data_IF_607336015820
#
_entry.id   IF_607336015820
#
_cell.length_a   1.000
_cell.length_b   1.000
_cell.length_c   1.000
_cell.angle_alpha   90.00
_cell.angle_beta   90.00
_cell.angle_gamma   90.00
#
_symmetry.space_group_name_H-M   'P 1'
#
loop_
_entity.id
_entity.type
_entity.pdbx_description
1 polymer ?
#
# COMPACT_ATOMS: atom_id res chain seq x y z
N UNK A 1 24.11 12.30 -13.20
CA UNK A 1 22.18 12.65 -13.38
C UNK A 1 21.98 11.89 -13.69
N UNK A 2 21.55 10.84 -12.87
CA UNK A 2 21.06 9.40 -13.68
C UNK A 2 19.05 9.04 -13.24
N UNK A 3 18.46 9.55 -14.47
CA UNK A 3 16.98 9.12 -14.28
C UNK A 3 16.52 8.08 -13.43
N UNK A 4 16.21 8.23 -12.02
CA UNK A 4 15.25 7.35 -11.73
C UNK A 4 14.26 7.08 -12.05
N UNK A 5 13.98 6.47 -13.48
CA UNK A 5 12.72 5.69 -13.69
C UNK A 5 11.83 5.14 -12.73
N UNK A 6 10.74 5.59 -12.41
CA UNK A 6 9.51 5.11 -11.70
C UNK A 6 9.10 3.98 -12.64
N UNK A 7 10.18 2.57 -12.23
CA UNK A 7 9.48 2.06 -13.28
C UNK A 7 7.54 1.82 -13.40
N UNK A 8 7.08 1.73 -14.33
CA UNK A 8 5.75 1.42 -14.11
C UNK A 8 5.15 0.49 -13.63
N UNK A 9 5.99 -0.91 -13.62
CA UNK A 9 5.56 -2.16 -13.01
C UNK A 9 4.70 -1.63 -11.27
N UNK A 10 5.20 -0.51 -10.50
CA UNK A 10 4.79 -0.11 -8.99
C UNK A 10 3.25 0.06 -8.97
N UNK A 11 2.79 1.47 -9.86
CA UNK A 11 1.71 1.63 -9.86
C UNK A 11 0.38 0.47 -10.30
N UNK A 12 -0.93 0.81 -9.40
CA UNK A 12 -1.72 0.00 -9.54
C UNK A 12 -2.44 0.22 -11.05
N UNK A 13 -2.95 -1.03 -11.72
CA UNK A 13 -3.41 -1.29 -13.20
C UNK A 13 -3.96 -0.06 -13.64
N UNK A 14 -5.07 0.52 -12.75
CA UNK A 14 -5.82 1.19 -12.77
C UNK A 14 -5.47 2.99 -13.31
N UNK A 15 -4.04 2.68 -12.90
CA UNK A 15 -3.18 3.98 -13.48
C UNK A 15 -2.08 4.01 -14.55
N UNK A 16 -2.49 3.01 -15.22
CA UNK A 16 -1.62 2.39 -16.10
C UNK A 16 -2.26 2.00 -17.35
N UNK A 17 -3.38 1.47 -17.14
CA UNK A 17 -4.11 0.74 -18.41
C UNK A 17 -5.41 0.85 -18.48
N UNK A 18 -6.15 0.83 -19.55
CA UNK A 18 -7.50 0.75 -19.81
C UNK A 18 -8.48 -0.12 -18.80
N UNK A 19 -9.27 -0.05 -18.31
CA UNK A 19 -10.88 -1.08 -17.66
C UNK A 19 -10.42 -2.41 -18.86
N UNK A 20 -10.46 -2.32 -20.30
CA UNK A 20 -10.37 -3.66 -20.80
C UNK A 20 -9.13 -4.48 -20.81
N UNK A 21 -7.89 -3.51 -21.35
CA UNK A 21 -6.69 -4.03 -20.95
C UNK A 21 -6.74 -4.58 -19.15
N UNK A 22 -7.06 -4.26 -18.39
CA UNK A 22 -6.60 -4.33 -16.89
C UNK A 22 -7.71 -5.69 -16.82
N UNK A 23 -8.67 -5.93 -17.12
CA UNK A 23 -9.51 -6.53 -16.84
C UNK A 23 -9.32 -7.78 -17.78
N UNK A 24 -8.45 -7.90 -19.13
CA UNK A 24 -7.57 -9.33 -19.45
C UNK A 24 -6.93 -9.49 -18.87
N UNK A 25 -5.91 -8.55 -17.88
CA UNK A 25 -5.07 -8.77 -17.18
C UNK A 25 -5.54 -9.76 -15.97
N UNK A 26 -5.76 -9.10 -15.33
CA UNK A 26 -7.16 -9.70 -14.56
C UNK A 26 -7.44 -11.31 -14.59
N UNK A 27 -8.17 -12.04 -15.93
CA UNK A 27 -8.97 -12.88 -15.93
C UNK A 27 -7.49 -13.49 -16.31
N UNK A 28 -6.73 -13.47 -16.79
CA UNK A 28 -5.14 -14.05 -16.71
C UNK A 28 -4.31 -14.96 -15.29
N UNK A 29 -4.49 -13.29 -14.25
CA UNK A 29 -4.18 -13.39 -13.06
C UNK A 29 -4.97 -14.76 -12.02
N UNK A 30 -6.49 -14.59 -12.53
CA UNK A 30 -6.93 -15.91 -12.08
C UNK A 30 -7.07 -17.23 -12.15
N UNK A 31 -6.52 -16.98 -13.77
CA UNK A 31 -6.37 -18.70 -14.47
C UNK A 31 -4.40 -18.83 -13.83
N UNK A 32 -3.97 -18.17 -13.32
CA UNK A 32 -2.63 -18.47 -12.74
C UNK A 32 -2.70 -19.04 -11.38
N UNK A 33 -3.94 -18.87 -10.63
CA UNK A 33 -4.12 -19.16 -9.48
C UNK A 33 -4.09 -17.90 -8.52
N UNK A 34 -4.38 -16.35 -8.86
CA UNK A 34 -4.04 -15.28 -8.17
C UNK A 34 -5.28 -14.96 -7.24
N UNK A 35 -5.80 -15.09 -5.74
CA UNK A 35 -6.77 -14.68 -4.67
C UNK A 35 -7.10 -13.48 -4.92
N UNK A 36 -8.78 -12.96 -4.93
CA UNK A 36 -9.43 -11.83 -5.13
C UNK A 36 -8.19 -11.13 -4.35
N UNK A 37 -7.75 -11.16 -3.13
CA UNK A 37 -7.19 -9.92 -2.32
C UNK A 37 -6.19 -9.25 -3.30
N UNK A 38 -5.09 -10.31 -3.90
CA UNK A 38 -3.88 -9.62 -4.65
C UNK A 38 -4.38 -9.09 -5.91
N UNK A 39 -5.51 -9.51 -6.45
CA UNK A 39 -6.46 -8.85 -7.56
C UNK A 39 -6.50 -7.46 -7.15
N UNK A 40 -7.77 -7.21 -6.40
CA UNK A 40 -7.88 -5.76 -5.53
C UNK A 40 -6.13 -5.17 -5.11
N UNK A 41 -5.39 -5.26 -4.98
CA UNK A 41 -3.89 -4.71 -4.55
C UNK A 41 -3.21 -4.39 -6.21
N UNK A 42 -3.00 -5.49 -7.16
CA UNK A 42 -3.37 -4.99 -8.16
C UNK A 42 -3.77 -4.11 -9.41
N UNK A 43 -5.05 -4.42 -9.41
CA UNK A 43 -5.52 -3.43 -9.93
C UNK A 43 -5.55 -1.78 -9.21
N UNK A 44 -5.54 -2.02 -7.87
CA UNK A 44 -6.34 -0.56 -7.59
C UNK A 44 -7.78 -0.27 -7.62
N UNK A 45 -8.30 -1.13 -7.64
CA UNK A 45 -10.17 -1.44 -7.84
C UNK A 45 -10.56 -2.07 -6.34
N UNK A 46 -11.88 -1.75 -6.47
CA UNK A 46 -12.47 -2.45 -5.18
C UNK A 46 -13.45 -3.37 -5.93
N UNK A 47 -13.81 -4.56 -5.30
CA UNK A 47 -14.34 -5.90 -5.49
C UNK A 47 -15.42 -5.58 -6.81
N UNK A 48 -16.36 -4.37 -6.35
CA UNK A 48 -17.30 -4.51 -7.06
C UNK A 48 -16.95 -4.01 -8.30
N UNK A 49 -15.76 -3.02 -7.92
CA UNK A 49 -15.60 -2.72 -9.74
C UNK A 49 -14.90 -3.82 -10.28
N UNK A 50 -14.24 -5.01 -10.15
CA UNK A 50 -13.60 -5.92 -10.51
C UNK A 50 -14.73 -7.01 -11.21
N UNK A 51 -15.42 -7.33 -10.24
CA UNK A 51 -16.55 -8.04 -10.31
C UNK A 51 -17.53 -7.29 -11.79
N UNK A 52 -17.78 -6.18 -11.95
CA UNK A 52 -18.55 -5.77 -12.59
C UNK A 52 -17.45 -5.62 -14.20
N UNK A 53 -16.71 -5.27 -13.93
CA UNK A 53 -15.30 -5.42 -15.02
C UNK A 53 -15.34 -7.22 -15.97
N UNK A 54 -15.49 -8.32 -14.58
CA UNK A 54 -15.57 -9.83 -15.11
C UNK A 54 -16.95 -9.79 -16.01
N UNK A 55 -18.36 -9.75 -15.73
CA UNK A 55 -19.71 -9.29 -16.36
C UNK A 55 -19.45 -8.32 -17.73
N UNK A 56 -19.14 -7.10 -17.44
CA UNK A 56 -19.05 -7.21 -18.76
C UNK A 56 -18.15 -7.01 -20.41
N UNK A 57 -16.93 -7.95 -19.44
CA UNK A 57 -16.03 -8.42 -20.64
C UNK A 57 -16.91 -9.52 -21.30
N UNK A 58 -17.85 -10.25 -20.76
CA UNK A 58 -18.12 -11.20 -21.58
C UNK A 58 -19.57 -10.84 -22.41
N UNK A 59 -19.86 -11.07 -22.83
CA UNK A 59 -20.93 -10.38 -24.28
C UNK A 59 -22.32 -10.91 -23.99
N UNK A 60 -22.37 -12.07 -22.73
CA UNK A 60 -23.77 -12.61 -21.80
C UNK A 60 -23.31 -12.60 -20.40
N UNK A 61 -23.92 -11.72 -19.77
CA UNK A 61 -23.50 -11.83 -18.60
C UNK A 61 -23.94 -13.49 -17.38
N UNK A 62 -23.29 -14.21 -16.84
CA UNK A 62 -23.58 -15.66 -16.24
C UNK A 62 -23.28 -16.75 -17.06
N UNK A 63 -22.55 -16.04 -18.46
CA UNK A 63 -22.41 -17.71 -19.34
C UNK A 63 -21.84 -18.48 -18.29
N UNK A 64 -21.28 -19.39 -19.47
CA UNK A 64 -20.31 -20.86 -18.98
C UNK A 64 -19.21 -20.54 -18.84
N UNK A 65 -18.38 -19.60 -19.40
CA UNK A 65 -16.65 -19.14 -19.12
C UNK A 65 -16.77 -17.81 -18.13
N UNK A 66 -18.13 -17.40 -18.20
CA UNK A 66 -18.07 -16.35 -16.77
C UNK A 66 -18.34 -16.89 -15.10
N UNK A 67 -19.41 -17.79 -15.43
CA UNK A 67 -19.27 -18.88 -14.04
C UNK A 67 -17.79 -19.65 -13.87
N UNK A 68 -17.18 -20.14 -15.10
CA UNK A 68 -15.67 -21.15 -14.30
C UNK A 68 -14.89 -20.17 -14.23
N UNK A 69 -14.64 -18.70 -15.00
CA UNK A 69 -13.71 -17.95 -14.31
C UNK A 69 -14.30 -17.05 -12.31
N UNK A 70 -15.42 -17.35 -12.15
CA UNK A 70 -15.94 -16.92 -11.11
C UNK A 70 -15.90 -18.38 -9.99
N UNK A 71 -16.05 -19.59 -10.57
CA UNK A 71 -15.64 -20.70 -9.78
C UNK A 71 -14.00 -20.47 -9.60
N UNK A 72 -13.18 -20.22 -10.07
CA UNK A 72 -11.41 -20.56 -10.43
C UNK A 72 -11.70 -19.66 -9.40
N UNK A 73 -11.83 -18.26 -9.32
CA UNK A 73 -11.27 -17.58 -8.72
C UNK A 73 -12.05 -17.95 -6.19
N UNK A 74 -12.93 -18.68 -6.27
CA UNK A 74 -13.12 -19.03 -5.21
C UNK A 74 -12.21 -20.26 -4.89
N UNK A 75 -11.75 -20.73 -5.78
CA UNK A 75 -10.69 -21.90 -5.84
C UNK A 75 -9.50 -21.35 -4.87
N UNK A 76 -8.75 -20.40 -5.97
CA UNK A 76 -7.72 -19.92 -5.78
C UNK A 76 -7.90 -19.47 -4.67
N UNK A 77 -9.07 -18.20 -3.99
CA UNK A 77 -8.87 -18.00 -1.87
C UNK A 77 -9.34 -19.11 -1.56
N UNK A 78 -9.94 -20.23 -1.77
CA UNK A 78 -9.96 -21.63 -0.62
C UNK A 78 -8.49 -21.84 -0.90
N UNK A 79 -7.97 -21.82 -1.66
CA UNK A 79 -6.65 -22.67 -1.62
C UNK A 79 -5.45 -21.67 -0.75
N UNK A 80 -5.59 -20.72 -0.95
CA UNK A 80 -4.82 -19.17 -0.67
C UNK A 80 -5.43 -19.32 1.43
N UNK A 81 -6.17 -19.38 1.47
CA UNK A 81 -6.91 -19.79 2.89
C UNK A 81 -6.29 -20.71 3.04
N UNK A 82 -6.25 -21.90 2.88
CA UNK A 82 -6.00 -23.44 3.14
C UNK A 82 -4.10 -23.22 3.35
N UNK A 83 -3.57 -22.39 2.45
CA UNK A 83 -2.13 -22.13 2.56
C UNK A 83 -1.62 -21.74 3.41
N UNK A 84 -2.48 -20.27 4.07
CA UNK A 84 -1.96 -19.87 5.24
C UNK A 84 -2.68 -20.31 6.28
N UNK A 85 -3.63 -21.62 6.79
CA UNK A 85 -4.05 -22.36 7.66
C UNK A 85 -2.86 -23.20 7.55
N UNK A 86 -2.06 -23.93 7.07
CA UNK A 86 -0.61 -24.61 7.31
C UNK A 86 0.33 -24.27 7.05
N UNK A 87 0.36 -22.92 7.26
CA UNK A 87 1.83 -21.62 7.75
C UNK A 87 2.43 -22.28 6.25
N UNK A 88 2.07 -22.49 5.30
CA UNK A 88 2.84 -22.17 4.15
C UNK A 88 3.00 -20.84 3.34
N UNK A 89 1.91 -20.22 3.56
CA UNK A 89 2.35 -18.46 3.36
C UNK A 89 2.38 -18.09 4.61
N UNK A 90 3.01 -16.60 4.84
CA UNK A 90 2.46 -15.88 6.06
C UNK A 90 1.39 -15.14 6.09
N UNK A 91 0.15 -15.13 6.82
CA UNK A 91 -1.05 -14.45 6.55
C UNK A 91 -0.58 -12.69 6.90
N UNK A 92 -0.91 -12.01 6.18
CA UNK A 92 -0.35 -11.13 5.88
C UNK A 92 -1.73 -10.25 6.60
N UNK A 93 -0.95 -9.41 7.62
CA UNK A 93 -2.14 -8.49 8.50
C UNK A 93 -3.51 -7.78 7.40
N UNK A 94 -4.01 -7.67 7.90
CA UNK A 94 -5.40 -6.84 7.53
C UNK A 94 -4.95 -5.52 7.59
N UNK A 95 -4.00 -4.98 7.86
CA UNK A 95 -3.62 -3.30 7.84
C UNK A 95 -2.35 -3.39 7.23
N UNK A 96 -2.76 -2.49 6.94
CA UNK A 96 -1.09 -1.57 6.40
C UNK A 96 -0.22 0.04 7.30
N UNK A 97 1.00 -0.48 6.96
CA UNK A 97 2.00 0.91 7.72
C UNK A 97 1.93 1.55 6.60
N UNK A 98 1.67 2.96 7.60
CA UNK A 98 2.47 4.15 6.83
C UNK A 98 3.05 5.06 7.77
N UNK A 99 4.78 5.18 7.40
CA UNK A 99 5.66 5.27 8.01
C UNK A 99 6.39 6.75 7.66
N UNK A 100 7.48 7.08 8.40
CA UNK A 100 8.07 8.52 8.01
C UNK A 100 9.58 8.28 8.42
N UNK A 101 10.35 9.27 8.14
CA UNK A 101 12.14 8.76 7.97
C UNK A 101 12.78 8.53 9.66
N UNK A 102 11.93 9.16 10.53
CA UNK A 102 12.34 8.74 11.74
C UNK A 102 12.49 7.48 12.48
N UNK A 103 10.73 7.13 12.29
CA UNK A 103 10.20 5.86 12.64
C UNK A 103 11.37 4.59 11.88
N UNK A 104 11.73 5.16 10.61
CA UNK A 104 12.35 3.88 9.69
C UNK A 104 13.70 3.64 9.84
N UNK A 105 14.44 4.75 10.46
CA UNK A 105 15.68 4.81 10.77
C UNK A 105 15.95 4.09 12.57
N UNK A 106 14.54 4.02 13.45
CA UNK A 106 15.00 3.90 15.07
C UNK A 106 14.05 2.62 15.10
N UNK A 107 12.88 2.32 14.31
CA UNK A 107 12.09 1.21 14.86
C UNK A 107 11.62 0.10 13.31
N UNK A 108 13.06 0.09 12.90
CA UNK A 108 12.22 -0.97 11.43
C UNK A 108 12.09 -2.64 11.91
N UNK A 109 12.58 -2.69 13.11
CA UNK A 109 12.40 -4.38 13.55
C UNK A 109 10.83 -4.20 14.07
N UNK A 110 10.51 -3.32 14.95
CA UNK A 110 9.14 -3.31 15.05
C UNK A 110 7.84 -2.97 13.79
N UNK A 111 8.37 -2.51 12.80
CA UNK A 111 7.64 -1.96 11.29
C UNK A 111 7.72 -3.66 10.88
N UNK A 112 8.73 -4.10 10.88
CA UNK A 112 9.17 -6.06 10.43
C UNK A 112 8.42 -6.63 11.16
N UNK A 113 8.14 -6.85 12.01
CA UNK A 113 7.77 -7.74 13.24
C UNK A 113 6.33 -7.53 12.43
N UNK A 114 5.59 -6.24 12.43
CA UNK A 114 4.40 -6.64 12.05
C UNK A 114 3.68 -7.20 10.91
N UNK A 115 4.43 -7.60 10.27
CA UNK A 115 4.30 -8.66 8.93
C UNK A 115 3.59 -7.82 7.59
N UNK A 116 3.07 -6.45 7.82
CA UNK A 116 2.35 -5.81 6.86
C UNK A 116 3.21 -5.31 5.56
N UNK A 117 2.53 -4.79 4.68
CA UNK A 117 2.91 -3.77 3.64
C UNK A 117 2.62 -2.51 4.39
N UNK A 118 4.46 -2.02 3.83
CA UNK A 118 4.95 -0.34 4.63
C UNK A 118 4.45 0.66 3.42
N UNK A 119 3.81 1.86 3.64
CA UNK A 119 3.45 2.84 2.62
C UNK A 119 4.57 3.62 3.31
N UNK A 120 5.57 4.20 2.29
CA UNK A 120 6.24 5.25 2.76
C UNK A 120 6.84 6.51 1.64
N UNK A 121 6.45 7.85 2.31
CA UNK A 121 6.29 9.17 1.15
C UNK A 121 7.71 8.90 0.60
N UNK A 122 7.46 9.33 -0.66
CA UNK A 122 8.63 9.11 -1.89
C UNK A 122 9.96 9.88 -1.20
N UNK A 123 9.61 11.08 -0.76
CA UNK A 123 10.75 12.11 -0.30
C UNK A 123 11.60 11.02 1.08
N UNK A 124 10.58 10.88 1.77
CA UNK A 124 11.57 10.15 3.19
C UNK A 124 12.47 9.10 2.65
N UNK A 125 12.52 8.62 1.23
CA UNK A 125 13.31 7.84 0.79
C UNK A 125 14.53 8.44 -0.05
N UNK A 126 13.90 9.09 -1.08
CA UNK A 126 14.83 9.73 -2.06
C UNK A 126 15.41 10.94 -1.95
N UNK A 127 15.00 11.74 -0.30
CA UNK A 127 15.46 13.15 -0.12
C UNK A 127 16.22 12.88 1.38
N UNK A 128 15.68 12.45 2.36
CA UNK A 128 15.75 12.51 3.51
C UNK A 128 16.68 11.26 4.10
N UNK A 129 16.42 10.00 3.62
CA UNK A 129 17.19 9.08 4.33
C UNK A 129 18.35 9.13 3.32
N UNK A 130 18.45 9.35 1.68
CA UNK A 130 19.53 9.82 0.95
C UNK A 130 20.32 10.72 1.30
N UNK A 131 19.94 11.95 2.27
CA UNK A 131 20.83 12.87 2.66
C UNK A 131 21.37 12.57 3.80
N UNK A 132 20.60 11.31 4.69
CA UNK A 132 21.17 11.42 6.19
C UNK A 132 22.13 10.32 6.41
N UNK A 133 22.21 9.78 5.42
CA UNK A 133 23.19 7.91 5.11
C UNK A 133 24.52 8.17 4.61
N UNK A 134 24.67 9.53 4.14
CA UNK A 134 25.94 10.46 4.02
C UNK A 134 26.81 10.26 5.30
N UNK A 135 26.03 10.24 6.67
CA UNK A 135 26.58 10.68 7.88
C UNK A 135 25.74 9.87 9.15
N UNK A 136 25.24 9.32 8.81
CA UNK A 136 24.03 8.17 9.65
C UNK A 136 23.83 7.08 9.80
N UNK A 137 24.21 6.06 10.24
CA UNK A 137 24.18 4.86 10.04
C UNK A 137 23.16 4.02 9.68
N UNK A 138 22.04 4.88 10.49
CA UNK A 138 20.72 3.82 10.58
C UNK A 138 19.80 4.40 9.39
N UNK A 139 20.25 5.42 9.01
CA UNK A 139 19.91 5.51 7.63
C UNK A 139 20.10 4.92 6.39
N UNK A 140 21.28 4.89 6.63
CA UNK A 140 21.58 3.62 5.91
C UNK A 140 21.49 2.54 5.26
N UNK A 141 21.43 1.80 6.93
CA UNK A 141 20.23 0.43 7.25
C UNK A 141 19.67 0.14 6.68
N UNK A 142 18.65 1.69 7.03
CA UNK A 142 17.32 1.92 6.48
C UNK A 142 16.81 1.78 4.89
N UNK A 143 18.14 2.24 4.31
CA UNK A 143 17.83 2.26 2.90
C UNK A 143 18.21 1.48 2.49
N UNK A 144 19.32 0.33 3.01
CA UNK A 144 19.49 -0.82 2.28
C UNK A 144 18.44 -1.84 2.78
N UNK A 145 17.63 -1.60 3.86
CA UNK A 145 16.63 -2.65 4.28
C UNK A 145 15.31 -2.23 3.74
N UNK A 146 15.13 -1.22 2.86
CA UNK A 146 13.77 -0.54 2.03
C UNK A 146 14.38 -1.21 1.07
N UNK A 147 15.45 -0.92 0.19
CA UNK A 147 15.75 -1.56 -0.90
C UNK A 147 16.15 -2.60 -1.84
N UNK A 148 16.03 -3.85 -0.50
CA UNK A 148 16.57 -4.91 -0.75
C UNK A 148 14.95 -5.84 -0.23
N UNK A 149 13.89 -5.20 0.68
CA UNK A 149 12.63 -5.77 0.59
C UNK A 149 11.51 -5.12 -0.80
N UNK A 150 11.20 -4.76 -1.53
CA UNK A 150 10.54 -4.02 -2.66
C UNK A 150 9.01 -4.91 -2.65
N UNK A 151 8.76 -5.97 -1.88
CA UNK A 151 7.83 -6.59 -1.60
C UNK A 151 7.17 -6.21 -0.37
N UNK A 152 7.80 -5.35 0.56
CA UNK A 152 7.16 -5.13 1.64
C UNK A 152 7.12 -3.40 1.87
N UNK A 153 7.88 -2.77 1.10
CA UNK A 153 8.30 -1.29 1.33
C UNK A 153 7.54 -0.81 -0.43
N UNK A 154 6.79 -0.08 -0.17
CA UNK A 154 6.35 0.98 -1.33
C UNK A 154 6.26 2.42 -1.16
N UNK A 155 6.92 3.19 -2.23
CA UNK A 155 7.63 4.16 -2.11
C UNK A 155 6.43 4.91 -2.83
N UNK A 156 5.46 6.10 -2.10
CA UNK A 156 4.60 6.88 -2.79
C UNK A 156 4.76 7.61 -3.09
N UNK A 157 4.86 8.17 -4.12
CA UNK A 157 4.77 9.42 -4.82
C UNK A 157 3.65 10.38 -4.83
N UNK A 158 3.10 11.04 -3.84
CA UNK A 158 1.31 11.78 -3.81
C UNK A 158 1.95 12.97 -4.98
N UNK A 159 0.88 13.26 -6.03
CA UNK A 159 0.78 14.55 -7.15
C UNK A 159 -0.13 15.13 -6.47
N UNK A 160 -0.60 15.06 -5.56
CA UNK A 160 -2.05 15.86 -4.80
C UNK A 160 -2.25 15.86 -3.37
N UNK A 161 -1.89 16.52 -2.64
CA UNK A 161 -1.96 16.08 -1.08
C UNK A 161 -3.31 16.52 -0.65
N UNK A 162 -4.04 15.03 -0.17
CA UNK A 162 -5.27 15.36 0.18
C UNK A 162 -5.69 14.93 1.55
N UNK A 163 -5.95 16.30 2.36
CA UNK A 163 -6.42 16.00 3.82
C UNK A 163 -7.84 16.64 3.95
N UNK A 164 -7.87 15.85 5.34
CA UNK A 164 -9.60 15.68 5.72
C UNK A 164 -10.06 17.62 6.32
N UNK A 165 -8.51 17.79 6.72
CA UNK A 165 -8.49 18.91 7.91
C UNK A 165 -8.25 19.95 7.55
N UNK A 166 -7.97 21.23 7.91
CA UNK A 166 -7.35 22.31 7.63
C UNK A 166 -6.43 22.51 8.34
N UNK A 167 -4.83 22.56 7.45
CA UNK A 167 -3.38 22.49 7.85
C UNK A 167 -3.09 23.59 8.25
N UNK A 168 -2.61 23.56 9.89
CA UNK A 168 -2.74 24.73 10.31
C UNK A 168 -1.46 25.45 9.51
N UNK A 169 -1.31 26.57 9.38
CA UNK A 169 -0.53 27.80 9.12
C UNK A 169 0.81 27.48 9.59
N UNK A 170 2.12 27.69 8.92
CA UNK A 170 3.36 26.99 9.52
C UNK A 170 3.58 25.50 9.78
N UNK A 171 2.38 24.98 9.17
CA UNK A 171 2.62 23.01 8.73
C UNK A 171 4.01 23.31 8.30
N UNK A 172 4.95 22.25 8.35
CA UNK A 172 5.72 21.91 7.58
C UNK A 172 5.14 20.72 6.59
N UNK A 173 6.02 21.14 5.27
CA UNK A 173 5.42 20.35 4.10
C UNK A 173 5.31 18.54 4.37
N UNK A 174 6.58 18.46 4.69
CA UNK A 174 6.70 17.33 5.66
C UNK A 174 5.63 16.38 6.06
N UNK A 175 5.08 16.86 7.28
CA UNK A 175 4.11 16.25 8.14
C UNK A 175 2.59 16.13 6.98
N UNK A 176 2.52 16.97 6.32
CA UNK A 176 1.39 16.90 5.28
C UNK A 176 1.66 15.99 4.14
N UNK A 177 2.57 15.88 3.75
CA UNK A 177 2.70 14.78 2.99
C UNK A 177 2.36 13.80 4.14
N UNK A 178 3.33 13.10 4.88
CA UNK A 178 2.85 11.79 5.70
C UNK A 178 1.36 11.71 5.77
N UNK A 179 0.36 12.81 6.48
CA UNK A 179 -0.92 12.53 6.75
C UNK A 179 -1.77 12.43 5.57
N UNK A 180 -1.47 13.40 4.38
CA UNK A 180 -1.94 12.87 3.40
C UNK A 180 -2.14 11.30 2.84
N UNK A 181 -0.71 10.81 2.97
CA UNK A 181 -0.11 9.11 2.52
C UNK A 181 -1.34 8.45 3.32
N UNK A 182 -1.41 8.61 4.74
CA UNK A 182 -2.31 7.43 5.51
C UNK A 182 -3.94 7.97 5.07
N UNK A 183 -4.08 9.59 4.38
CA UNK A 183 -5.33 9.79 4.39
C UNK A 183 -5.84 8.92 2.69
N UNK A 184 -4.59 8.99 2.32
CA UNK A 184 -5.39 7.99 0.81
C UNK A 184 -5.53 6.42 1.20
N UNK A 185 -4.35 5.88 2.07
CA UNK A 185 -4.34 4.28 1.88
C UNK A 185 -6.19 4.28 2.89
N UNK A 186 -6.52 5.02 3.85
CA UNK A 186 -7.69 5.20 4.65
C UNK A 186 -9.01 5.14 3.35
N UNK A 187 -8.67 6.31 2.41
CA UNK A 187 -9.64 6.18 1.73
C UNK A 187 -9.55 5.08 0.40
N UNK A 188 -8.85 4.11 0.32
CA UNK A 188 -8.93 3.72 -0.35
C UNK A 188 -9.38 2.26 0.25
N UNK A 189 -10.18 2.18 1.35
CA UNK A 189 -10.37 1.30 2.54
C UNK A 189 -9.03 0.43 2.96
N UNK A 190 -8.48 1.11 3.24
CA UNK A 190 -7.02 0.19 3.87
C UNK A 190 -7.51 0.42 5.52
N UNK A 191 -7.35 -0.99 6.37
CA UNK A 191 -6.91 -0.44 7.81
C UNK A 191 -5.57 0.02 7.79
N UNK A 192 -5.58 1.33 8.80
CA UNK A 192 -3.87 2.24 8.91
C UNK A 192 -3.37 1.97 9.75
N UNK A 193 -2.43 1.65 9.97
CA UNK A 193 -1.27 1.90 11.40
C UNK A 193 -0.25 3.45 11.26
N UNK A 194 -0.49 4.28 11.32
CA UNK A 194 0.43 5.54 11.06
C UNK A 194 1.53 5.43 12.53
N UNK A 195 2.81 4.82 11.77
CA UNK A 195 4.08 4.97 13.06
C UNK A 195 4.58 5.96 12.44
N UNK A 196 5.03 6.79 13.79
CA UNK A 196 6.09 8.06 13.83
C UNK A 196 6.55 8.02 14.99
N UNK A 197 8.06 9.25 15.31
CA UNK A 197 8.63 9.54 15.87
C UNK A 197 8.49 10.73 16.14
N UNK A 198 7.23 11.52 15.38
CA UNK A 198 7.23 13.31 15.56
C UNK A 198 5.98 13.23 16.12
N UNK A 199 5.75 14.30 17.43
CA UNK A 199 5.02 14.68 17.90
C UNK A 199 3.75 15.47 16.73
N UNK A 200 4.47 16.69 15.93
CA UNK A 200 3.71 16.78 15.09
C UNK A 200 2.72 16.29 14.50
N UNK A 201 3.44 15.13 13.21
CA UNK A 201 2.78 13.42 12.56
C UNK A 201 1.51 13.12 13.31
N UNK A 202 1.78 12.73 14.93
CA UNK A 202 1.21 12.65 15.76
C UNK A 202 -0.08 13.31 15.68
N UNK A 203 0.03 14.56 16.58
CA UNK A 203 -1.12 15.28 16.24
C UNK A 203 -2.01 15.45 15.00
N UNK A 204 -1.73 16.03 14.23
CA UNK A 204 -2.41 16.13 12.94
C UNK A 204 -2.89 14.96 12.43
N UNK A 205 -2.29 13.89 12.56
CA UNK A 205 -2.99 12.41 12.01
C UNK A 205 -4.40 12.08 12.97
N UNK A 206 -3.85 12.61 14.58
CA UNK A 206 -5.38 12.46 14.99
C UNK A 206 -6.43 13.45 14.75
N UNK A 207 -6.18 14.76 14.45
CA UNK A 207 -7.14 15.64 13.68
C UNK A 207 -7.82 15.35 12.64
N UNK A 208 -7.76 13.93 11.79
CA UNK A 208 -8.00 14.12 10.59
C UNK A 208 -9.59 13.05 10.64
N UNK A 209 -9.20 12.66 12.76
CA UNK A 209 -10.86 12.22 12.94
C UNK A 209 -11.21 10.70 11.36
N UNK A 210 -10.59 9.99 11.42
CA UNK A 210 -10.61 8.53 10.22
C UNK A 210 -11.40 7.66 10.94
N UNK A 211 -11.62 7.73 12.11
CA UNK A 211 -12.50 6.40 12.58
C UNK A 211 -11.78 5.52 13.27
N UNK A 212 -12.25 4.24 13.25
CA UNK A 212 -11.75 3.17 14.18
C UNK A 212 -10.86 2.04 12.94
N UNK A 213 -10.87 2.49 11.73
CA UNK A 213 -10.02 1.80 10.45
C UNK A 213 -8.00 2.54 11.02
N UNK A 214 -8.19 3.54 11.33
CA UNK A 214 -6.96 4.46 11.41
C UNK A 214 -6.55 4.24 13.10
N UNK A 215 -5.23 3.08 13.15
CA UNK A 215 -4.63 3.30 14.69
C UNK A 215 -3.39 4.30 14.22
N UNK A 216 -3.26 5.50 15.30
CA UNK A 216 -1.76 6.34 15.15
C UNK A 216 -0.91 5.95 16.23
N UNK A 217 0.16 5.68 15.93
CA UNK A 217 1.22 5.20 17.33
C UNK A 217 2.18 6.16 17.05
N UNK A 218 2.61 6.80 18.13
CA UNK A 218 3.51 7.42 18.76
C UNK A 218 4.55 6.45 19.47
N UNK A 219 5.61 6.48 18.42
CA UNK A 219 7.05 5.59 18.77
C UNK A 219 7.83 6.22 19.46
N UNK A 220 7.96 5.68 21.06
CA UNK A 220 9.41 7.00 22.03
C UNK A 220 10.92 6.08 21.09
N UNK A 221 11.21 7.30 21.27
CA UNK A 221 12.93 7.47 21.31
C UNK A 221 13.82 6.47 21.84
#
# INVERSE_FOLDING_TARGET
MTNAITSPANKPMCQRMSNETMCKTLITMVYDGVPTEELLRASGRSKSTIYRLFREHYATPNCAAHKKLLKKLRENDAKMAEAQRLNLVPVKPSFVIVTETGALMKHMDKILASGAEVFIPQFCVTKELVKLSRHNNLAEEALEEIMSNPSIFHKICQLNEEVFTVIPEGMKTRVTGIISLMCEMWTNNLKVKLFTTSQDVYEMALKQGLGSDVEVVLLEN
#
